data_IF_374684231651
#
_entry.id   IF_374684231651
#
_cell.length_a   1.000
_cell.length_b   1.000
_cell.length_c   1.000
_cell.angle_alpha   90.00
_cell.angle_beta   90.00
_cell.angle_gamma   90.00
#
_symmetry.space_group_name_H-M   'P 1'
#
loop_
_entity.id
_entity.type
_entity.pdbx_description
1 polymer ?
#
# COMPACT_ATOMS: atom_id res chain seq x y z
N UNK A 1 -27.46 11.84 10.83
CA UNK A 1 -27.05 10.92 9.40
C UNK A 1 -25.76 11.46 9.22
N UNK A 2 -24.67 10.51 9.12
CA UNK A 2 -23.39 10.69 8.37
C UNK A 2 -23.39 11.02 7.40
N UNK A 3 -22.93 12.46 6.31
CA UNK A 3 -22.98 12.04 5.17
C UNK A 3 -22.10 11.55 4.35
N UNK A 4 -22.47 10.94 3.26
CA UNK A 4 -21.80 9.93 2.01
C UNK A 4 -21.13 10.95 1.16
N UNK A 5 -19.97 10.93 0.90
CA UNK A 5 -19.05 11.93 0.25
C UNK A 5 -19.44 11.54 -0.84
N UNK A 6 -20.28 12.02 -1.94
CA UNK A 6 -20.70 11.93 -2.76
C UNK A 6 -19.91 12.87 -4.06
N UNK A 7 -18.72 12.96 -4.46
CA UNK A 7 -17.58 13.48 -5.14
C UNK A 7 -16.18 12.54 -5.53
N UNK A 8 -16.11 12.65 -6.45
CA UNK A 8 -14.12 11.66 -6.57
C UNK A 8 -13.31 12.81 -6.90
N UNK A 9 -13.51 13.90 -6.85
CA UNK A 9 -13.10 15.37 -6.37
C UNK A 9 -12.58 15.54 -5.33
N UNK A 10 -13.54 15.06 -4.00
CA UNK A 10 -13.35 15.38 -2.70
C UNK A 10 -11.49 14.84 -2.61
N UNK A 11 -11.17 13.73 -2.83
CA UNK A 11 -9.46 13.48 -2.63
C UNK A 11 -8.56 13.57 -4.14
N UNK A 12 -8.44 15.16 -4.02
CA UNK A 12 -7.67 15.70 -4.60
C UNK A 12 -6.31 15.75 -3.98
N UNK A 13 -5.49 14.45 -3.51
CA UNK A 13 -4.37 14.43 -2.78
C UNK A 13 -2.94 15.36 -3.47
N UNK A 14 -2.51 16.49 -3.01
CA UNK A 14 -1.32 16.83 -3.60
C UNK A 14 -0.33 15.73 -3.79
N UNK A 15 0.74 16.50 -4.27
CA UNK A 15 1.84 15.54 -4.82
C UNK A 15 2.74 14.85 -3.25
N UNK A 16 2.58 15.75 -2.56
CA UNK A 16 3.48 15.61 -0.96
C UNK A 16 2.07 14.43 -0.30
N UNK A 17 1.37 14.55 -0.54
CA UNK A 17 0.68 13.98 0.54
C UNK A 17 0.73 12.53 -0.03
N UNK A 18 0.44 12.63 -1.59
CA UNK A 18 0.33 11.06 -1.91
C UNK A 18 1.72 10.17 -1.75
N UNK A 19 3.30 11.15 -1.80
CA UNK A 19 4.29 10.75 -1.34
C UNK A 19 4.10 10.17 -0.03
N UNK A 20 3.71 10.94 0.86
CA UNK A 20 3.86 10.51 2.11
C UNK A 20 3.29 9.19 2.62
N UNK A 21 1.76 9.06 1.88
CA UNK A 21 0.78 8.08 1.90
C UNK A 21 2.27 6.84 1.04
N UNK A 22 1.95 6.85 0.38
CA UNK A 22 3.46 6.07 -0.46
C UNK A 22 4.43 5.60 0.57
N UNK A 23 4.98 6.41 1.36
CA UNK A 23 6.12 6.19 2.37
C UNK A 23 5.85 5.29 3.53
N UNK A 24 4.52 5.89 4.00
CA UNK A 24 3.94 4.83 4.73
C UNK A 24 3.45 3.89 5.02
N UNK A 25 3.14 3.68 3.67
CA UNK A 25 2.88 2.11 2.97
C UNK A 25 3.91 1.04 3.04
N UNK A 26 5.07 1.93 2.78
CA UNK A 26 6.34 1.04 2.62
C UNK A 26 6.87 0.88 4.03
N UNK A 27 6.39 1.52 4.94
CA UNK A 27 6.68 1.29 6.02
C UNK A 27 6.27 0.09 7.10
N UNK A 28 5.16 0.39 6.47
CA UNK A 28 3.98 -1.03 7.32
C UNK A 28 4.25 -2.29 6.66
N UNK A 29 4.25 -1.98 5.53
CA UNK A 29 4.46 -3.56 4.85
C UNK A 29 5.90 -3.79 5.42
N UNK A 30 7.08 -3.45 5.37
CA UNK A 30 8.31 -3.81 5.71
C UNK A 30 7.78 -4.24 7.39
N UNK A 31 7.20 -3.46 8.19
CA UNK A 31 7.06 -4.32 9.42
C UNK A 31 6.13 -5.36 9.67
N UNK A 32 5.74 -5.45 9.07
CA UNK A 32 4.20 -6.61 8.84
C UNK A 32 5.21 -8.04 8.43
N UNK A 33 6.59 -7.83 7.22
CA UNK A 33 7.05 -8.64 7.25
C UNK A 33 8.12 -9.35 8.39
N UNK A 34 8.35 -8.06 8.68
CA UNK A 34 9.62 -8.67 9.97
C UNK A 34 8.58 -9.31 11.29
N UNK A 35 7.35 -9.04 11.56
CA UNK A 35 6.57 -9.38 12.40
C UNK A 35 5.93 -11.10 11.71
N UNK A 36 6.08 -11.21 10.65
CA UNK A 36 5.29 -12.41 9.67
C UNK A 36 6.70 -13.46 9.78
N UNK A 37 8.81 -12.57 9.46
CA UNK A 37 9.34 -13.32 9.71
C UNK A 37 9.56 -13.88 11.82
N UNK A 38 9.67 -13.52 12.49
CA UNK A 38 9.72 -13.87 13.80
C UNK A 38 8.76 -14.94 13.91
N UNK A 39 7.28 -14.84 13.84
CA UNK A 39 6.18 -15.74 13.58
C UNK A 39 6.89 -17.17 12.85
N UNK A 40 7.42 -17.14 11.93
CA UNK A 40 7.96 -18.11 11.06
C UNK A 40 8.82 -18.66 11.80
N UNK A 41 9.67 -18.60 13.18
CA UNK A 41 10.28 -19.61 13.91
C UNK A 41 9.13 -20.72 14.62
N UNK A 42 7.90 -20.80 14.40
CA UNK A 42 7.04 -21.47 14.90
C UNK A 42 6.92 -22.71 13.10
N UNK A 43 7.38 -23.71 13.57
CA UNK A 43 7.18 -24.75 12.17
C UNK A 43 5.95 -25.05 11.88
N UNK A 44 5.04 -25.02 12.34
CA UNK A 44 3.08 -25.02 11.97
C UNK A 44 3.17 -24.03 11.36
N UNK A 45 3.77 -22.74 11.05
CA UNK A 45 3.14 -21.84 10.50
C UNK A 45 3.96 -21.63 9.04
N UNK A 46 4.85 -21.85 9.12
CA UNK A 46 5.55 -21.19 7.84
C UNK A 46 5.22 -21.50 6.37
N UNK A 47 4.27 -22.19 6.00
CA UNK A 47 3.45 -21.91 4.96
C UNK A 47 2.62 -20.76 4.78
N UNK A 48 1.75 -20.67 5.59
CA UNK A 48 0.73 -19.32 6.01
C UNK A 48 1.53 -18.21 5.96
N UNK A 49 2.63 -17.94 6.87
CA UNK A 49 3.61 -17.06 6.58
C UNK A 49 4.09 -16.60 4.96
N UNK A 50 4.70 -17.49 4.26
CA UNK A 50 5.36 -17.21 2.98
C UNK A 50 3.73 -17.17 1.98
N UNK A 51 2.85 -17.44 2.62
CA UNK A 51 1.61 -17.26 1.35
C UNK A 51 1.45 -15.42 1.75
N UNK A 52 1.37 -15.14 3.32
CA UNK A 52 1.07 -13.63 3.70
C UNK A 52 2.08 -12.88 3.09
N UNK A 53 4.07 -13.19 2.92
CA UNK A 53 5.05 -12.40 2.39
C UNK A 53 4.24 -12.20 0.87
N UNK A 54 4.14 -13.04 0.15
CA UNK A 54 3.65 -12.77 -1.36
C UNK A 54 2.69 -12.33 -1.82
N UNK A 55 1.83 -12.42 -0.30
CA UNK A 55 0.44 -11.60 -0.75
C UNK A 55 0.20 -10.12 -0.24
N UNK A 56 1.54 -9.71 0.20
CA UNK A 56 1.88 -8.74 0.70
C UNK A 56 3.40 -7.55 -0.50
N UNK A 57 3.65 -8.59 -0.83
CA UNK A 57 4.79 -8.24 -2.14
C UNK A 57 3.80 -8.18 -3.20
N UNK A 58 2.68 -8.92 -3.93
CA UNK A 58 2.02 -8.43 -4.95
C UNK A 58 1.31 -7.29 -4.60
N UNK A 59 0.75 -6.90 -3.18
CA UNK A 59 -0.18 -5.31 -2.95
C UNK A 59 0.89 -4.41 -3.11
N UNK A 60 1.90 -4.35 -2.60
CA UNK A 60 2.86 -3.55 -2.54
C UNK A 60 3.17 -2.97 -4.26
N UNK A 61 3.25 -3.95 -4.89
CA UNK A 61 3.60 -4.02 -6.64
C UNK A 61 2.63 -3.27 -7.29
N UNK A 62 1.44 -3.47 -6.56
CA UNK A 62 0.00 -2.95 -7.45
C UNK A 62 -0.05 -1.51 -6.86
N UNK A 63 0.14 -0.97 -5.51
CA UNK A 63 -0.31 -0.08 -4.82
C UNK A 63 1.02 1.14 -6.00
N UNK A 64 2.31 0.53 -5.82
CA UNK A 64 3.43 1.34 -6.63
C UNK A 64 3.03 1.64 -7.88
N UNK A 65 2.27 0.78 -8.66
CA UNK A 65 2.30 0.60 -10.34
C UNK A 65 0.78 1.76 -10.46
N UNK A 66 -0.08 1.75 -9.11
CA UNK A 66 -0.89 2.62 -9.02
C UNK A 66 -0.53 4.27 -9.02
N UNK A 67 -0.05 4.02 -8.44
CA UNK A 67 0.85 5.72 -8.19
C UNK A 67 1.93 5.98 -9.15
N UNK A 68 2.36 5.11 -10.29
CA UNK A 68 3.00 6.07 -10.68
C UNK A 68 1.88 6.23 -12.25
N UNK A 69 0.97 5.71 -11.93
CA UNK A 69 0.08 6.08 -13.12
C UNK A 69 -0.60 7.14 -13.12
N UNK A 70 -1.09 7.69 -11.69
CA UNK A 70 -1.73 8.43 -10.98
C UNK A 70 -0.84 9.82 -11.49
N UNK A 71 0.78 9.41 -11.28
CA UNK A 71 1.83 10.41 -11.42
C UNK A 71 1.79 11.28 -13.12
N UNK A 72 1.35 10.20 -13.44
CA UNK A 72 1.49 10.24 -15.16
C UNK A 72 0.29 10.99 -16.17
N UNK A 73 -0.37 10.74 -14.63
CA UNK A 73 -1.87 11.33 -15.35
C UNK A 73 -2.27 12.90 -15.02
N UNK A 74 -1.38 13.30 -13.34
CA UNK A 74 -1.00 14.67 -13.15
C UNK A 74 -0.36 14.99 -14.12
N UNK A 75 0.89 15.03 -14.58
CA UNK A 75 1.48 15.57 -15.64
C UNK A 75 1.21 15.61 -16.44
N UNK A 76 -0.17 14.91 -16.95
CA UNK A 76 -0.86 15.40 -18.86
C UNK A 76 -1.52 16.44 -18.18
N UNK A 77 -1.93 16.78 -16.99
CA UNK A 77 -3.01 17.59 -16.58
C UNK A 77 -2.47 19.20 -16.57
N UNK A 78 -1.59 19.12 -16.93
CA UNK A 78 -0.37 20.22 -16.87
C UNK A 78 -0.18 20.61 -18.26
#
# INVERSE_FOLDING_TARGET
MPNKPSNPEELAYTKKELLELVNEQKRMNKEMILQLEKLSSLPSMSQEIHYLKVLLDSSSAHISNDLIRLSRQIDRLK
#
